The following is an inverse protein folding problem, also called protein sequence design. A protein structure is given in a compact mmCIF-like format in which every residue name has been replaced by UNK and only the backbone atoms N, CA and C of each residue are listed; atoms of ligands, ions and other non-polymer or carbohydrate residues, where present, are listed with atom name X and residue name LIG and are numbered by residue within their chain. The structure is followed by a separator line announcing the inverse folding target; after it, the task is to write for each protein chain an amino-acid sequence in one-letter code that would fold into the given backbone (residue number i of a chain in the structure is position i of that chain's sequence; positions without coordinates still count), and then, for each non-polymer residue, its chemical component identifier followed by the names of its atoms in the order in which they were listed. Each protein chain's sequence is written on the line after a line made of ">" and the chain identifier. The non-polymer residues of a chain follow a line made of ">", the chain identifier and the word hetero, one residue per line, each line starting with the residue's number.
data_IF_900075272262
#
_entry.id   IF_900075272262
#
_cell.length_a   1.000
_cell.length_b   1.000
_cell.length_c   1.000
_cell.angle_alpha   90.00
_cell.angle_beta   90.00
_cell.angle_gamma   90.00
#
_symmetry.space_group_name_H-M   'P 1'
#
loop_
_entity.id
_entity.type
_entity.pdbx_description
1 polymer ?
#
# COMPACT_ATOMS: atom_id res chain seq x y z
N UNK A 1 13.90 -10.47 -2.46
CA UNK A 1 12.70 -9.79 -2.84
C UNK A 1 12.34 -9.08 -1.41
N UNK A 2 11.80 -7.49 -1.57
CA UNK A 2 12.00 -6.61 -0.71
C UNK A 2 10.48 -7.06 0.06
N UNK A 3 9.86 -7.52 1.14
CA UNK A 3 7.93 -7.48 1.22
C UNK A 3 8.30 -6.35 2.08
N UNK A 4 6.84 -5.86 1.64
CA UNK A 4 6.08 -4.79 2.42
C UNK A 4 4.44 -5.17 2.79
N UNK A 5 4.79 -4.61 4.26
CA UNK A 5 3.59 -4.88 4.90
C UNK A 5 2.74 -4.02 4.54
N UNK A 6 1.49 -3.82 3.95
CA UNK A 6 0.37 -3.11 3.73
C UNK A 6 -0.81 -3.33 4.93
N UNK A 7 -0.84 -1.64 5.19
CA UNK A 7 -2.07 -1.80 6.56
C UNK A 7 -3.06 -0.79 6.06
N UNK A 8 -4.40 -1.74 6.18
CA UNK A 8 -5.82 -0.61 6.22
C UNK A 8 -5.73 -0.27 7.15
N UNK A 9 -5.89 1.24 7.28
CA UNK A 9 -6.35 2.37 8.17
C UNK A 9 -7.94 2.16 8.57
N UNK A 10 -8.64 1.68 7.67
CA UNK A 10 -10.19 1.92 7.72
C UNK A 10 -11.04 0.92 8.48
N UNK A 11 -9.79 -0.75 8.37
CA UNK A 11 -10.27 -1.14 8.66
C UNK A 11 -9.56 -2.11 10.23
N UNK A 12 -9.69 -2.05 10.88
CA UNK A 12 -8.51 -2.36 12.35
C UNK A 12 -8.37 -4.34 12.51
N UNK A 13 -7.01 -4.07 12.06
CA UNK A 13 -6.60 -5.40 12.27
C UNK A 13 -6.26 -5.70 10.33
N UNK A 14 -6.91 -5.54 9.44
CA UNK A 14 -6.52 -5.72 8.01
C UNK A 14 -5.10 -5.16 7.70
N UNK A 15 -4.59 -6.22 7.44
CA UNK A 15 -2.85 -6.07 6.84
C UNK A 15 -2.17 -6.94 5.54
N UNK A 16 -1.74 -6.52 4.95
CA UNK A 16 -1.24 -7.98 4.13
C UNK A 16 0.31 -8.12 3.71
N UNK A 17 0.55 -9.13 3.79
CA UNK A 17 2.57 -8.87 2.91
C UNK A 17 2.69 -9.25 1.90
N UNK A 18 2.86 -8.54 1.07
CA UNK A 18 3.04 -8.73 -0.65
C UNK A 18 4.25 -8.06 -1.50
N UNK A 19 5.33 -8.31 -2.14
CA UNK A 19 6.24 -7.90 -3.06
C UNK A 19 5.84 -6.10 -3.44
N UNK A 20 6.46 -5.20 -3.99
CA UNK A 20 6.25 -3.88 -4.02
C UNK A 20 5.16 -3.64 -5.21
N UNK A 21 5.07 -4.39 -6.77
CA UNK A 21 4.43 -4.81 -7.60
C UNK A 21 2.84 -5.54 -6.77
N UNK A 22 3.12 -6.06 -6.06
CA UNK A 22 1.72 -6.25 -5.08
C UNK A 22 0.95 -5.33 -4.47
N UNK A 23 1.43 -4.55 -4.39
CA UNK A 23 1.09 -3.27 -3.73
C UNK A 23 -0.54 -2.87 -4.28
N UNK A 24 -0.37 -2.37 -5.50
CA UNK A 24 -1.20 -1.67 -6.39
C UNK A 24 -2.42 -2.67 -6.10
N UNK A 25 -2.26 -4.27 -6.70
CA UNK A 25 -3.71 -4.61 -6.75
C UNK A 25 -4.51 -5.08 -5.09
N UNK A 26 -3.35 -4.85 -4.05
CA UNK A 26 -3.90 -5.45 -3.03
C UNK A 26 -5.12 -4.09 -2.19
N UNK A 27 -4.17 -2.82 -2.62
CA UNK A 27 -5.03 -1.49 -2.44
C UNK A 27 -6.47 -1.15 -3.25
N UNK A 28 -6.17 -1.50 -4.52
CA UNK A 28 -7.30 -1.42 -5.57
C UNK A 28 -8.51 -2.50 -4.97
N UNK A 29 -7.85 -3.50 -4.17
CA UNK A 29 -9.00 -4.55 -3.86
C UNK A 29 -9.77 -3.88 -2.81
N UNK A 30 -9.02 -3.49 -1.70
CA UNK A 30 -9.69 -3.01 -0.74
C UNK A 30 -10.49 -1.39 -0.88
N UNK A 31 -10.20 -1.03 -1.89
CA UNK A 31 -10.67 0.55 -2.06
C UNK A 31 -12.32 0.31 -2.94
N UNK A 32 -12.39 -0.89 -3.92
CA UNK A 32 -13.10 -1.95 -4.10
C UNK A 32 -14.30 -2.22 -3.64
N UNK A 33 -13.72 -2.62 -2.31
CA UNK A 33 -14.82 -3.25 -1.19
C UNK A 33 -15.55 -1.55 -0.87
N UNK A 34 -15.06 -0.45 -0.95
CA UNK A 34 -15.66 0.89 -0.79
C UNK A 34 -16.28 1.45 -0.96
N UNK A 35 -16.70 0.72 -3.12
CA UNK A 35 -16.95 1.22 -4.33
C UNK A 35 -16.15 2.59 -4.44
N UNK A 36 -14.84 2.59 -4.01
CA UNK A 36 -14.22 3.15 -4.44
C UNK A 36 -12.59 2.90 -5.60
N UNK A 37 -12.36 3.53 -6.11
CA UNK A 37 -11.14 3.69 -6.94
C UNK A 37 -10.00 4.91 -7.12
N UNK A 38 -8.79 4.67 -7.38
CA UNK A 38 -7.90 5.86 -7.51
C UNK A 38 -6.97 5.52 -8.17
N UNK A 39 -6.44 6.45 -9.12
CA UNK A 39 -5.31 5.87 -9.84
C UNK A 39 -3.70 5.95 -8.96
N UNK A 40 -4.02 6.92 -7.56
CA UNK A 40 -2.55 6.79 -7.07
C UNK A 40 -2.01 5.69 -6.30
N UNK A 41 -2.71 4.41 -6.55
CA UNK A 41 -2.57 3.17 -6.14
C UNK A 41 -1.07 2.83 -6.91
N UNK A 42 -1.24 2.84 -8.01
CA UNK A 42 -0.22 2.72 -9.15
C UNK A 42 0.84 3.61 -8.91
N UNK A 43 0.75 4.73 -8.46
CA UNK A 43 1.69 5.56 -7.85
C UNK A 43 2.43 5.29 -6.15
N UNK A 44 1.78 5.35 -5.53
CA UNK A 44 2.60 4.57 -4.68
C UNK A 44 3.17 3.21 -4.42
N UNK A 45 3.04 1.96 -5.36
CA UNK A 45 3.17 1.28 -5.93
C UNK A 45 4.96 1.05 -6.66
N UNK A 46 4.70 2.38 -7.27
CA UNK A 46 5.82 3.63 -7.87
C UNK A 46 6.98 3.46 -7.03
N UNK A 47 6.45 4.85 -6.13
CA UNK A 47 7.08 4.98 -5.43
C UNK A 47 7.70 3.97 -4.33
N UNK A 48 6.98 2.89 -4.04
CA UNK A 48 7.47 2.07 -2.85
C UNK A 48 8.74 1.11 -3.37
N UNK A 49 8.62 1.05 -4.67
CA UNK A 49 9.89 0.47 -5.79
C UNK A 49 11.04 1.46 -5.60
N UNK A 50 10.70 2.15 -5.94
CA UNK A 50 11.78 3.49 -5.75
C UNK A 50 12.41 4.00 -4.56
N UNK A 51 12.16 3.61 -3.70
CA UNK A 51 12.09 3.93 -1.99
C UNK A 51 12.31 5.53 -1.80
N UNK A 52 11.38 6.08 -2.76
CA UNK A 52 10.37 7.16 -2.44
C UNK A 52 9.70 7.49 -1.11
N UNK A 53 10.08 7.46 -0.19
CA UNK A 53 9.53 7.05 1.31
C UNK A 53 8.65 8.00 1.59
N UNK A 54 9.03 9.65 1.09
CA UNK A 54 8.02 11.03 1.55
C UNK A 54 6.82 10.48 0.50
N UNK A 55 6.72 10.65 -0.56
CA UNK A 55 6.02 10.42 -1.60
C UNK A 55 5.33 9.15 -1.54
N UNK A 56 5.61 8.15 -1.17
CA UNK A 56 5.06 6.96 -0.95
C UNK A 56 4.24 7.14 0.82
N UNK A 57 4.26 7.95 1.23
CA UNK A 57 3.81 8.55 2.49
C UNK A 57 2.76 9.41 2.59
N UNK A 58 2.97 10.16 2.10
CA UNK A 58 1.92 11.21 1.11
C UNK A 58 0.72 10.59 0.49
N UNK A 59 1.10 9.38 -0.89
CA UNK A 59 0.01 9.06 -1.11
C UNK A 59 -0.68 7.90 -0.16
N UNK A 60 -0.21 6.92 0.82
CA UNK A 60 -0.64 5.96 1.37
C UNK A 60 -1.42 6.72 2.56
N UNK A 61 -1.26 7.79 2.96
CA UNK A 61 -2.00 9.08 3.42
C UNK A 61 -3.42 9.08 3.09
N UNK A 62 -3.12 9.37 1.98
CA UNK A 62 -4.48 10.12 1.07
C UNK A 62 -5.63 8.20 0.62
N UNK A 63 -4.74 7.75 0.29
CA UNK A 63 -5.45 6.39 0.12
C UNK A 63 -6.03 5.69 1.66
N UNK A 64 -5.38 6.15 2.73
CA UNK A 64 -5.66 5.67 4.21
C UNK A 64 -5.43 4.01 4.35
N UNK A 65 -4.03 4.26 4.00
CA UNK A 65 -3.19 3.20 3.98
C UNK A 65 -1.80 3.45 4.53
N UNK A 66 -1.26 2.19 5.67
CA UNK A 66 0.20 2.36 5.95
C UNK A 66 0.92 1.24 4.97
N UNK A 67 2.32 1.80 4.74
CA UNK A 67 3.26 0.72 4.39
C UNK A 67 4.60 0.53 5.07
N UNK A 68 5.13 -0.37 5.12
CA UNK A 68 5.81 -0.82 6.21
C UNK A 68 6.82 -1.78 5.70
N UNK A 69 8.50 -1.69 5.27
CA UNK A 69 9.36 -3.07 5.30
C UNK A 69 8.66 -4.47 6.17
N UNK A 70 8.35 -5.03 5.75
CA UNK A 70 8.24 -5.93 6.28
C UNK A 70 9.07 -7.11 6.72
N UNK A 71 10.30 -6.70 7.32
CA UNK A 71 11.42 -7.99 7.93
C UNK A 71 11.21 -8.79 8.40
N UNK A 72 11.94 -10.24 7.83
CA UNK A 72 11.79 -11.59 8.56
C UNK A 72 12.54 -11.40 9.55
N UNK A 73 11.73 -12.16 10.71
CA UNK A 73 12.28 -12.34 11.86
C UNK A 73 12.44 -13.82 12.19
#
# INVERSE_FOLDING_TARGET
>A
MTMYKVIDRLHPGRAARVPSDGIAATVSAWLAELEARSPLVDDLARAVAASDWPTAYALADTLSVSVEIATVR
#
